data_IF_255645788965
#
_entry.id   IF_255645788965
#
_cell.length_a   1.000
_cell.length_b   1.000
_cell.length_c   1.000
_cell.angle_alpha   90.00
_cell.angle_beta   90.00
_cell.angle_gamma   90.00
#
_symmetry.space_group_name_H-M   'P 1'
#
loop_
_entity.id
_entity.type
_entity.pdbx_description
1 polymer ?
#
# COMPACT_ATOMS: atom_id res chain seq x y z
N UNK A 1 7.65 -18.43 -8.17
CA UNK A 1 8.92 -18.85 -9.49
C UNK A 1 8.46 -17.15 -9.61
N UNK A 2 9.11 -16.21 -8.73
CA UNK A 2 8.93 -14.63 -9.12
C UNK A 2 10.16 -14.59 -10.42
N UNK A 3 10.01 -14.23 -11.89
CA UNK A 3 10.52 -13.56 -12.69
C UNK A 3 11.32 -12.09 -12.33
N UNK A 4 12.32 -11.99 -12.25
CA UNK A 4 13.40 -11.43 -12.66
C UNK A 4 12.93 -9.91 -12.54
N UNK A 5 12.19 -9.29 -11.51
CA UNK A 5 12.05 -7.98 -11.33
C UNK A 5 13.46 -7.40 -10.45
N UNK A 6 14.78 -8.20 -10.96
CA UNK A 6 15.88 -7.47 -10.38
C UNK A 6 16.30 -6.54 -11.16
N UNK A 7 16.35 -5.95 -12.40
CA UNK A 7 16.54 -5.16 -12.81
C UNK A 7 16.27 -3.78 -12.85
N UNK A 8 17.40 -2.88 -11.55
CA UNK A 8 17.60 -1.35 -11.50
C UNK A 8 16.42 -0.32 -11.49
N UNK A 9 15.92 -0.76 -10.26
CA UNK A 9 15.25 0.32 -9.27
C UNK A 9 16.10 0.85 -8.43
N UNK A 10 16.55 1.84 -8.97
CA UNK A 10 17.49 2.81 -8.28
C UNK A 10 16.31 3.97 -7.23
N UNK A 11 16.54 3.61 -6.27
CA UNK A 11 16.61 3.99 -4.74
C UNK A 11 17.33 5.07 -4.93
N UNK A 12 16.90 6.75 -4.94
CA UNK A 12 18.33 7.50 -4.65
C UNK A 12 19.57 7.10 -4.61
N UNK A 13 20.10 6.49 -6.01
CA UNK A 13 20.78 6.22 -6.25
C UNK A 13 21.64 4.59 -5.94
N UNK A 14 20.68 3.68 -5.16
CA UNK A 14 20.63 2.54 -4.22
C UNK A 14 19.63 1.59 -4.77
N UNK A 15 20.23 -0.01 -4.94
CA UNK A 15 19.24 -1.20 -5.23
C UNK A 15 17.87 -0.93 -4.07
N UNK A 16 16.93 -1.36 -4.44
CA UNK A 16 15.80 -1.48 -3.76
C UNK A 16 15.46 -2.52 -2.48
N UNK A 17 16.50 -3.74 -2.24
CA UNK A 17 16.38 -4.50 -1.34
C UNK A 17 17.76 -3.94 -0.32
N UNK A 18 18.28 -3.07 -0.31
CA UNK A 18 18.87 -2.40 0.26
C UNK A 18 18.61 -1.24 1.15
N UNK A 19 17.39 -0.47 0.50
CA UNK A 19 16.83 0.50 0.89
C UNK A 19 15.55 -0.06 2.22
N UNK A 20 15.22 -0.95 1.53
CA UNK A 20 13.99 -1.86 2.56
C UNK A 20 14.51 -2.64 3.78
N UNK A 21 15.62 -2.71 3.73
CA UNK A 21 16.20 -3.38 4.54
C UNK A 21 16.96 -2.07 6.06
N UNK A 22 17.70 -1.12 5.04
CA UNK A 22 17.61 -0.10 5.83
C UNK A 22 16.25 0.83 6.49
N UNK A 23 15.14 0.36 5.59
CA UNK A 23 13.54 0.76 6.54
C UNK A 23 13.27 -0.13 7.55
N UNK A 24 13.97 -1.04 7.55
CA UNK A 24 13.38 -2.65 9.00
C UNK A 24 14.74 -1.77 10.11
N UNK A 25 15.71 -1.44 9.47
CA UNK A 25 16.90 -1.08 10.95
C UNK A 25 16.77 0.31 11.23
N UNK A 26 16.09 1.18 10.38
CA UNK A 26 15.89 2.54 11.27
C UNK A 26 15.02 2.56 11.41
N UNK A 27 14.71 3.00 13.07
CA UNK A 27 13.45 3.21 13.88
C UNK A 27 13.05 4.38 13.18
N UNK A 28 13.48 5.28 12.38
CA UNK A 28 12.99 6.38 12.14
C UNK A 28 13.42 6.39 9.91
N UNK A 29 11.84 6.68 9.36
CA UNK A 29 12.57 7.49 7.96
C UNK A 29 11.61 7.00 6.92
N UNK A 30 11.35 7.88 6.33
CA UNK A 30 10.69 7.84 4.73
C UNK A 30 11.76 7.30 3.74
N UNK A 31 11.46 6.19 2.94
CA UNK A 31 12.43 6.10 1.81
C UNK A 31 11.17 6.79 0.22
N UNK A 32 11.76 7.07 -0.20
CA UNK A 32 11.09 7.56 -1.60
C UNK A 32 11.66 6.90 -2.73
N UNK A 33 10.90 6.26 -3.43
CA UNK A 33 10.76 5.09 -3.99
C UNK A 33 10.60 5.82 -5.61
N UNK A 34 11.48 5.59 -6.81
CA UNK A 34 11.42 6.45 -7.54
C UNK A 34 11.58 5.23 -9.06
N UNK A 35 9.90 4.99 -9.51
CA UNK A 35 10.04 4.54 -10.85
C UNK A 35 10.53 4.29 -11.78
N UNK A 36 11.45 3.66 -12.49
CA UNK A 36 12.59 3.83 -13.83
C UNK A 36 11.93 4.98 -14.72
N UNK A 37 10.26 5.11 -14.97
CA UNK A 37 9.59 5.55 -15.71
C UNK A 37 8.64 6.70 -15.27
N UNK A 38 8.53 7.10 -13.77
CA UNK A 38 7.86 7.81 -13.56
C UNK A 38 7.98 8.42 -11.93
N UNK A 39 7.77 9.51 -12.30
CA UNK A 39 7.90 10.83 -10.63
C UNK A 39 6.95 10.22 -9.78
N UNK A 40 6.35 9.01 -9.20
CA UNK A 40 6.04 8.56 -7.97
C UNK A 40 6.77 8.39 -7.49
N UNK A 41 6.87 9.06 -5.99
CA UNK A 41 6.89 9.24 -4.78
C UNK A 41 6.42 7.77 -3.84
N UNK A 42 6.84 6.81 -3.97
CA UNK A 42 6.08 6.33 -2.65
C UNK A 42 7.21 6.41 -1.34
N UNK A 43 6.84 6.77 -0.38
CA UNK A 43 7.41 7.24 1.02
C UNK A 43 6.66 6.27 1.80
N UNK A 44 7.59 5.50 2.06
CA UNK A 44 7.56 3.90 3.01
C UNK A 44 7.70 4.52 4.59
N UNK A 45 6.85 5.33 4.94
CA UNK A 45 6.84 6.05 6.24
C UNK A 45 6.04 4.89 7.12
N UNK A 46 7.13 4.07 8.24
CA UNK A 46 6.40 3.36 9.53
C UNK A 46 5.62 4.55 9.92
N UNK A 47 4.37 4.03 10.33
CA UNK A 47 3.01 5.53 10.69
C UNK A 47 3.25 5.63 11.93
N UNK A 48 4.63 5.82 13.11
CA UNK A 48 4.89 6.45 13.97
C UNK A 48 5.31 7.77 13.88
N UNK A 49 6.10 8.35 12.55
CA UNK A 49 6.02 9.51 12.63
C UNK A 49 5.05 10.45 11.95
N UNK A 50 3.63 9.72 11.57
CA UNK A 50 2.93 10.85 11.39
C UNK A 50 1.83 10.45 12.35
N UNK A 51 1.67 9.40 13.38
CA UNK A 51 0.83 9.24 14.31
C UNK A 51 1.31 9.02 15.83
N UNK A 52 2.56 9.05 15.58
CA UNK A 52 2.96 8.45 17.45
C UNK A 52 3.26 7.32 18.00
N UNK A 53 3.79 6.90 17.20
CA UNK A 53 3.72 5.19 17.41
C UNK A 53 4.81 3.88 17.18
N UNK A 54 5.73 4.23 17.41
CA UNK A 54 7.36 3.76 17.05
C UNK A 54 7.16 1.91 17.09
N UNK A 55 6.12 1.39 17.95
CA UNK A 55 5.94 -0.04 17.76
C UNK A 55 4.58 -0.84 17.03
N UNK A 56 3.88 -0.16 16.07
CA UNK A 56 3.25 -0.34 15.72
C UNK A 56 3.58 -0.05 13.99
N UNK A 57 4.11 -0.69 13.19
CA UNK A 57 4.58 -0.57 11.86
C UNK A 57 3.75 -0.51 10.66
N UNK A 58 3.03 0.46 10.45
CA UNK A 58 1.94 1.05 9.68
C UNK A 58 2.33 1.79 8.80
N UNK A 59 2.43 1.06 7.31
CA UNK A 59 3.22 1.54 6.21
C UNK A 59 1.92 2.36 5.54
N UNK A 60 2.33 3.42 5.35
CA UNK A 60 1.88 4.97 4.73
C UNK A 60 1.74 4.83 3.03
N UNK A 61 1.84 3.61 2.07
CA UNK A 61 1.77 4.52 0.69
C UNK A 61 1.37 5.56 0.26
N UNK A 62 2.32 6.92 0.46
CA UNK A 62 1.99 8.25 -0.03
C UNK A 62 2.20 7.97 -1.63
N UNK A 63 1.45 8.61 -2.40
CA UNK A 63 1.75 8.86 -3.92
C UNK A 63 1.31 10.55 -4.21
N UNK A 64 2.64 10.70 -4.28
CA UNK A 64 3.14 12.42 -4.50
C UNK A 64 3.54 12.46 -5.52
N UNK A 65 3.10 13.17 -6.46
CA UNK A 65 3.87 13.77 -8.22
C UNK A 65 3.61 12.96 -9.06
N UNK A 66 2.88 12.54 -9.05
CA UNK A 66 2.57 11.12 -10.29
C UNK A 66 2.26 11.97 -11.70
N UNK A 67 3.37 12.13 -12.14
CA UNK A 67 3.25 12.31 -13.70
C UNK A 67 3.22 11.07 -14.89
N UNK A 68 2.15 10.00 -14.77
CA UNK A 68 2.04 8.90 -15.34
C UNK A 68 2.53 9.39 -17.13
N UNK A 69 3.81 8.62 -17.26
CA UNK A 69 3.90 8.64 -19.09
C UNK A 69 2.68 7.07 -19.59
N UNK A 70 2.80 6.98 -21.04
CA UNK A 70 1.90 6.00 -21.42
C UNK A 70 2.53 4.22 -20.38
N UNK A 71 0.99 4.18 -20.25
CA UNK A 71 0.89 2.94 -19.48
C UNK A 71 0.58 2.62 -18.12
N UNK A 72 -0.23 3.64 -17.70
CA UNK A 72 -0.80 3.38 -16.00
C UNK A 72 -0.47 1.92 -15.26
N UNK A 73 -1.04 0.81 -15.79
CA UNK A 73 -1.42 0.01 -15.40
C UNK A 73 -0.31 -0.51 -15.11
N UNK A 74 0.89 -0.92 -15.80
CA UNK A 74 2.10 -1.26 -15.85
C UNK A 74 2.42 -0.47 -14.40
N UNK A 75 2.66 1.03 -14.41
CA UNK A 75 3.26 1.65 -13.28
C UNK A 75 2.57 1.49 -12.07
N UNK A 76 1.11 1.03 -11.95
CA UNK A 76 0.40 0.51 -10.65
C UNK A 76 1.12 -0.10 -10.28
N UNK A 77 1.24 -1.56 -11.26
CA UNK A 77 1.47 -3.04 -10.71
C UNK A 77 3.35 -2.75 -9.93
N UNK A 78 3.96 -2.14 -10.69
CA UNK A 78 5.21 -1.80 -10.08
C UNK A 78 5.20 -0.99 -8.93
N UNK A 79 4.72 -0.33 -8.63
CA UNK A 79 4.49 0.39 -7.30
C UNK A 79 3.34 -0.34 -6.09
N UNK A 80 2.99 -1.37 -6.70
CA UNK A 80 1.89 -2.51 -5.79
C UNK A 80 3.31 -3.81 -5.50
N UNK A 81 4.06 -3.87 -6.75
CA UNK A 81 5.55 -5.02 -5.77
C UNK A 81 6.63 -4.50 -4.84
N UNK A 82 6.54 -3.15 -5.42
CA UNK A 82 7.19 -2.27 -4.38
C UNK A 82 6.89 -2.34 -2.90
N UNK A 83 5.52 -2.09 -2.82
CA UNK A 83 4.82 -1.86 -1.52
C UNK A 83 5.02 -3.11 -0.93
N UNK A 84 4.87 -4.24 -1.75
CA UNK A 84 4.52 -5.85 -1.36
C UNK A 84 5.95 -6.30 -0.19
N UNK A 85 7.17 -6.03 -1.17
CA UNK A 85 8.29 -6.03 -0.84
C UNK A 85 8.15 -5.21 0.82
N UNK A 86 8.00 -3.99 0.99
CA UNK A 86 8.03 -3.44 1.85
C UNK A 86 7.03 -3.66 3.04
N UNK A 87 5.77 -3.96 2.38
CA UNK A 87 4.89 -4.92 3.88
C UNK A 87 5.23 -6.29 4.45
N UNK A 88 5.72 -7.01 3.63
CA UNK A 88 6.30 -8.23 3.69
C UNK A 88 7.77 -8.14 4.94
N UNK A 89 8.62 -7.28 4.75
CA UNK A 89 9.90 -6.98 5.41
C UNK A 89 9.23 -6.30 6.75
N UNK A 90 8.32 -5.10 6.90
CA UNK A 90 8.00 -4.81 7.97
C UNK A 90 6.92 -4.77 8.93
N UNK A 91 6.21 -6.02 8.05
CA UNK A 91 4.75 -7.00 8.50
C UNK A 91 4.08 -6.28 9.27
N UNK A 92 3.10 -4.80 9.06
CA UNK A 92 2.24 -4.25 9.47
C UNK A 92 0.82 -5.19 9.86
N UNK A 93 -0.26 -4.85 10.21
CA UNK A 93 -1.09 -5.38 10.79
C UNK A 93 -2.18 -4.88 8.94
N UNK A 94 -2.04 -3.81 8.33
CA UNK A 94 -2.07 -3.34 7.43
C UNK A 94 -1.32 -2.42 6.77
N UNK A 95 -1.25 -1.91 5.43
CA UNK A 95 -0.50 -1.05 5.11
C UNK A 95 -1.46 -0.01 3.79
N UNK A 96 -1.67 0.66 3.72
CA UNK A 96 -2.27 1.68 2.79
C UNK A 96 -2.14 2.91 2.29
N UNK A 97 -2.88 3.03 0.92
CA UNK A 97 -2.19 4.10 -0.23
C UNK A 97 -2.83 5.53 0.99
N UNK A 98 -2.44 7.04 -0.02
CA UNK A 98 -2.76 8.09 0.99
C UNK A 98 -2.78 8.86 -0.93
N UNK A 99 -4.03 9.09 -1.08
CA UNK A 99 -4.23 10.19 -2.44
C UNK A 99 -4.67 11.09 -1.49
N UNK A 100 -3.95 12.19 -0.58
CA UNK A 100 -5.05 13.41 -0.21
C UNK A 100 -5.19 14.52 -0.86
N UNK A 101 -5.13 14.85 -2.41
CA UNK A 101 -5.55 15.72 -3.19
C UNK A 101 -7.39 14.77 -3.35
N UNK A 102 -7.46 13.80 -3.27
CA UNK A 102 -8.79 13.04 -4.03
C UNK A 102 -9.43 12.71 -3.04
N UNK A 103 -10.06 11.12 -2.91
CA UNK A 103 -10.71 10.25 -2.01
C UNK A 103 -10.69 10.37 -0.96
N UNK A 104 -9.29 10.82 0.01
CA UNK A 104 -8.57 10.16 0.92
C UNK A 104 -8.39 11.23 2.05
N UNK A 105 -9.47 12.14 1.69
CA UNK A 105 -8.35 13.45 2.52
C UNK A 105 -9.59 13.65 3.87
N UNK A 106 -10.53 12.64 4.38
CA UNK A 106 -11.19 12.99 5.62
C UNK A 106 -10.92 11.87 6.58
N UNK A 107 -10.24 10.74 5.85
CA UNK A 107 -9.76 9.57 6.87
C UNK A 107 -8.41 9.78 7.37
N UNK A 108 -8.43 9.94 9.31
CA UNK A 108 -7.72 9.83 9.98
C UNK A 108 -7.51 8.56 10.69
N UNK A 109 -6.72 7.73 9.93
CA UNK A 109 -5.96 6.66 10.85
C UNK A 109 -5.70 6.55 12.10
N UNK A 110 -5.84 5.90 13.08
CA UNK A 110 -5.35 6.33 14.43
C UNK A 110 -4.53 5.00 14.89
N UNK A 111 -4.14 5.17 15.93
CA UNK A 111 -3.47 4.63 16.83
C UNK A 111 -3.93 3.24 17.20
N UNK A 112 -5.26 3.22 17.67
CA UNK A 112 -6.36 2.18 17.98
C UNK A 112 -6.58 1.16 16.69
N UNK A 113 -6.74 2.08 15.52
CA UNK A 113 -6.64 1.35 14.38
C UNK A 113 -5.59 0.25 14.30
N UNK A 114 -4.89 0.50 13.91
CA UNK A 114 -3.04 -0.24 14.02
C UNK A 114 -3.60 -1.15 14.52
N UNK A 115 -3.56 -0.91 16.16
CA UNK A 115 -3.57 -1.72 17.25
C UNK A 115 -4.28 -2.90 17.18
N UNK A 116 -5.65 -2.61 17.02
CA UNK A 116 -6.78 -3.31 17.02
C UNK A 116 -6.74 -4.07 15.28
N UNK A 117 -6.20 -3.77 14.38
CA UNK A 117 -6.36 -3.73 13.06
C UNK A 117 -7.76 -3.43 12.47
N UNK A 118 -8.08 -2.50 12.85
CA UNK A 118 -9.35 -1.90 12.25
C UNK A 118 -8.81 -0.97 11.17
N UNK A 119 -9.76 -1.79 10.10
CA UNK A 119 -9.01 -0.63 9.03
C UNK A 119 -10.54 0.77 8.41
N UNK A 120 -10.38 1.94 9.04
CA UNK A 120 -11.50 2.87 9.65
C UNK A 120 -12.01 3.09 7.57
N UNK A 121 -11.29 2.76 7.01
CA UNK A 121 -11.64 3.59 5.21
C UNK A 121 -10.99 2.37 4.16
N UNK A 122 -11.76 2.63 3.18
CA UNK A 122 -10.87 2.10 2.41
C UNK A 122 -10.41 2.85 1.17
N UNK A 123 -8.91 2.37 1.14
CA UNK A 123 -7.86 2.76 0.51
C UNK A 123 -7.77 2.25 -0.69
N UNK A 124 -7.56 3.15 -1.81
CA UNK A 124 -7.02 2.45 -3.65
C UNK A 124 -5.93 1.26 -3.46
N UNK A 125 -5.07 1.61 -2.50
CA UNK A 125 -4.08 0.37 -2.57
C UNK A 125 -4.35 -0.05 -0.91
N UNK A 126 -3.98 -1.54 -0.60
CA UNK A 126 -4.06 -1.92 0.78
C UNK A 126 -3.32 -2.95 0.75
N UNK A 127 -2.52 -3.71 1.83
CA UNK A 127 -2.07 -4.78 1.99
C UNK A 127 -3.20 -5.18 3.59
N UNK A 128 -3.48 -6.41 3.60
CA UNK A 128 -4.15 -6.40 4.53
C UNK A 128 -3.94 -7.81 5.71
N UNK A 129 -2.89 -8.12 6.26
CA UNK A 129 -2.50 -8.81 7.24
C UNK A 129 -3.80 -10.18 7.44
N UNK A 130 -3.34 -11.53 7.74
CA UNK A 130 -3.84 -12.33 7.96
C UNK A 130 -5.24 -12.41 8.75
N UNK A 131 -4.74 -11.47 10.08
CA UNK A 131 -6.34 -11.10 10.91
C UNK A 131 -6.91 -10.38 10.76
N UNK A 132 -6.81 -9.70 9.77
CA UNK A 132 -7.65 -8.26 9.14
C UNK A 132 -8.64 -8.61 8.26
N UNK A 133 -8.00 -10.09 6.92
CA UNK A 133 -8.27 -10.57 6.08
C UNK A 133 -9.53 -11.33 6.70
N UNK A 134 -9.27 -12.35 7.85
CA UNK A 134 -10.40 -13.06 8.46
C UNK A 134 -11.96 -12.32 8.87
N UNK A 135 -11.46 -10.79 9.27
CA UNK A 135 -12.57 -10.20 9.53
C UNK A 135 -13.63 -9.79 8.77
N UNK A 136 -12.95 -9.53 7.82
CA UNK A 136 -13.77 -9.03 5.88
C UNK A 136 -14.13 -10.31 5.49
N UNK A 137 -13.70 -11.44 5.81
CA UNK A 137 -13.79 -12.27 5.11
C UNK A 137 -12.96 -12.76 3.81
N UNK A 138 -11.93 -13.87 3.66
CA UNK A 138 -11.11 -13.74 3.08
C UNK A 138 -11.65 -13.76 1.49
N UNK A 139 -12.60 -14.67 1.20
CA UNK A 139 -13.53 -14.87 -0.09
C UNK A 139 -13.94 -13.65 -0.46
N UNK A 140 -14.51 -12.78 0.21
CA UNK A 140 -15.44 -11.77 -0.29
C UNK A 140 -14.01 -10.61 -0.83
N UNK A 141 -13.28 -10.66 0.20
CA UNK A 141 -11.97 -9.96 -0.21
C UNK A 141 -11.52 -10.29 -1.80
N UNK A 142 -11.17 -11.81 -2.46
CA UNK A 142 -10.61 -11.98 -2.56
C UNK A 142 -12.05 -12.05 -4.36
N UNK A 143 -12.91 -11.85 -3.90
CA UNK A 143 -14.21 -11.98 -5.23
C UNK A 143 -14.67 -10.77 -5.74
N UNK A 144 -14.16 -9.70 -5.05
CA UNK A 144 -14.15 -8.16 -4.85
C UNK A 144 -14.13 -7.85 -6.05
N UNK A 145 -15.19 -6.56 -7.05
CA UNK A 145 -15.16 -6.18 -8.41
C UNK A 145 -13.86 -4.78 -8.19
N UNK A 146 -12.66 -5.25 -8.38
CA UNK A 146 -11.46 -4.17 -7.89
C UNK A 146 -10.74 -4.72 -8.82
N UNK A 147 -9.76 -3.99 -9.47
CA UNK A 147 -8.82 -4.32 -10.58
C UNK A 147 -7.85 -5.37 -9.95
N UNK A 148 -7.51 -5.38 -8.90
CA UNK A 148 -5.91 -6.44 -8.37
C UNK A 148 -6.63 -7.18 -7.22
N UNK A 149 -6.88 -8.18 -6.55
CA UNK A 149 -5.90 -8.80 -5.70
C UNK A 149 -5.03 -9.49 -5.51
N UNK A 150 -4.53 -9.66 -4.69
CA UNK A 150 -3.11 -10.54 -4.70
C UNK A 150 -2.70 -11.59 -3.42
N UNK A 151 -2.81 -12.84 -3.09
CA UNK A 151 -2.14 -13.78 -1.53
C UNK A 151 -0.72 -12.84 -1.31
N UNK A 152 -0.53 -12.63 -0.68
CA UNK A 152 0.51 -12.69 0.42
C UNK A 152 1.49 -14.19 0.88
N UNK A 153 2.65 -13.71 1.10
CA UNK A 153 3.42 -14.88 1.88
C UNK A 153 2.92 -15.49 3.22
N UNK A 154 2.76 -14.08 4.21
CA UNK A 154 2.23 -14.02 5.42
C UNK A 154 0.43 -14.49 5.83
N UNK A 155 -0.25 -14.80 4.35
CA UNK A 155 -1.44 -15.38 4.70
C UNK A 155 -2.73 -14.23 4.22
N UNK A 156 -1.79 -12.65 4.07
CA UNK A 156 -2.59 -11.36 3.88
C UNK A 156 -3.42 -11.71 2.81
N UNK A 157 -3.61 -10.15 2.13
CA UNK A 157 -3.99 -9.51 1.02
C UNK A 157 -3.71 -8.44 0.53
N UNK A 158 -2.96 -8.09 -0.73
CA UNK A 158 -3.08 -7.12 -1.44
C UNK A 158 -3.94 -6.45 -2.26
N UNK A 159 -4.16 -5.37 -2.66
CA UNK A 159 -5.81 -4.90 -3.37
C UNK A 159 -5.32 -3.67 -3.81
N UNK A 160 -5.47 -3.54 -4.77
CA UNK A 160 -5.86 -2.46 -5.98
C UNK A 160 -6.78 -2.05 -6.11
N UNK A 161 -7.98 -1.10 -5.80
CA UNK A 161 -8.70 -0.64 -6.33
C UNK A 161 -9.09 -0.46 -8.21
N UNK A 162 -8.55 0.39 -8.22
CA UNK A 162 -8.35 0.64 -9.77
C UNK A 162 -7.18 0.36 -10.63
N UNK A 163 -7.03 0.14 -11.63
CA UNK A 163 -5.66 0.57 -12.35
C UNK A 163 -5.47 1.70 -12.20
N UNK A 164 -6.08 2.93 -12.78
CA UNK A 164 -5.58 4.12 -12.45
C UNK A 164 -5.57 4.99 -11.02
N UNK A 165 -5.15 5.49 -10.58
CA UNK A 165 -5.39 6.19 -9.30
C UNK A 165 -5.88 7.10 -9.39
N UNK A 166 -6.25 8.08 -10.87
CA UNK A 166 -6.99 8.57 -11.37
C UNK A 166 -8.59 8.44 -11.37
N UNK A 167 -8.96 7.42 -11.68
CA UNK A 167 -10.04 6.82 -11.30
C UNK A 167 -10.22 6.05 -10.03
N UNK A 168 -9.39 6.38 -9.07
CA UNK A 168 -10.35 6.13 -7.64
C UNK A 168 -10.85 7.34 -7.29
N UNK A 169 -12.22 6.55 -7.09
CA UNK A 169 -13.30 7.77 -6.73
C UNK A 169 -14.26 7.38 -5.02
N UNK A 170 -14.73 8.59 -4.87
CA UNK A 170 -15.60 8.12 -3.87
C UNK A 170 -16.64 6.72 -4.03
N UNK A 171 -16.92 6.72 -5.42
CA UNK A 171 -18.10 5.97 -6.43
C UNK A 171 -17.47 4.44 -5.67
N UNK A 172 -16.29 4.22 -6.32
CA UNK A 172 -15.34 3.16 -6.02
C UNK A 172 -15.27 2.28 -4.76
N UNK A 173 -14.73 3.56 -4.37
CA UNK A 173 -14.59 3.36 -2.87
C UNK A 173 -16.45 2.25 -2.24
N UNK A 174 -17.15 3.61 -1.99
CA UNK A 174 -18.26 2.97 -1.43
C UNK A 174 -18.65 1.65 -2.38
N UNK A 175 -18.85 1.22 -3.63
CA UNK A 175 -19.15 0.11 -4.32
C UNK A 175 -18.03 -0.92 -3.88
N UNK A 176 -16.60 -0.42 -3.44
CA UNK A 176 -16.15 -1.66 -2.15
C UNK A 176 -16.44 -2.30 -1.01
N UNK A 177 -16.77 -0.82 -0.37
CA UNK A 177 -17.72 -1.00 1.23
C UNK A 177 -18.98 -1.86 0.90
N UNK A 178 -19.60 -1.38 0.54
CA UNK A 178 -21.28 -2.48 -0.20
C UNK A 178 -20.64 -3.72 -0.42
N UNK A 179 -20.04 -4.25 -1.27
CA UNK A 179 -19.84 -5.41 -1.28
C UNK A 179 -18.78 -6.02 -0.32
N UNK A 180 -18.11 -5.54 0.70
CA UNK A 180 -17.41 -6.41 1.78
C UNK A 180 -18.74 -6.32 2.76
N UNK A 181 -19.55 -5.25 2.79
CA UNK A 181 -20.50 -5.28 4.06
C UNK A 181 -20.21 -4.52 4.88
N UNK A 182 -19.52 -3.28 4.80
CA UNK A 182 -19.36 -2.27 6.11
C UNK A 182 -19.91 -0.94 5.52
#
# INVERSE_FOLDING_TARGET
MYSDISRDLVLDWRPTEEAIDELATRKRGSISIFGSNSDFVLNVAPSWERYGLPELGGVSLIWERVHFRENVAETTQEAFDIAALAYDELAPPFAFSYLPYRVERETTITRSDLEDGRLPDIFWVMFLSEPVCERFGRDRLQTSPIWKTESLPDGGIGIVVTADPYQYSEEEKNHFKDHLGI
#
